data_IF_247842929542
#
_entry.id   IF_247842929542
#
_cell.length_a   1.000
_cell.length_b   1.000
_cell.length_c   1.000
_cell.angle_alpha   90.00
_cell.angle_beta   90.00
_cell.angle_gamma   90.00
#
_symmetry.space_group_name_H-M   'P 1'
#
loop_
_entity.id
_entity.type
_entity.pdbx_description
1 polymer ?
#
# COMPACT_ATOMS: atom_id res chain seq x y z
N UNK A 1 -13.52 -1.84 28.44
CA UNK A 1 -12.60 -2.33 29.08
C UNK A 1 -12.00 -3.58 28.22
N UNK A 2 -11.35 -3.59 27.33
CA UNK A 2 -10.49 -3.01 25.89
C UNK A 2 -9.82 -4.05 26.02
N UNK A 3 -9.51 -4.61 24.65
CA UNK A 3 -9.11 -5.67 24.17
C UNK A 3 -8.63 -4.98 22.38
N UNK A 4 -7.65 -4.08 22.13
CA UNK A 4 -7.06 -3.67 21.29
C UNK A 4 -6.49 -4.48 20.50
N UNK A 5 -6.82 -5.14 19.06
CA UNK A 5 -6.21 -6.07 18.34
C UNK A 5 -4.63 -4.96 17.95
N UNK A 6 -3.13 -5.40 18.75
CA UNK A 6 -2.50 -5.22 17.94
C UNK A 6 -2.02 -5.36 16.78
N UNK A 7 -2.68 -4.65 15.76
CA UNK A 7 -2.17 -4.52 14.06
C UNK A 7 -0.23 -4.17 14.14
N UNK A 8 0.55 -5.23 14.36
CA UNK A 8 1.68 -5.83 13.48
C UNK A 8 2.14 -6.70 13.69
N UNK A 9 1.53 -7.54 12.90
CA UNK A 9 2.32 -9.28 12.76
C UNK A 9 1.53 -9.12 11.09
N UNK A 10 2.82 -8.68 10.84
CA UNK A 10 3.20 -9.05 9.18
C UNK A 10 4.82 -9.53 8.82
N UNK A 11 5.05 -10.50 8.72
CA UNK A 11 6.38 -11.52 8.96
C UNK A 11 7.26 -10.44 8.59
N UNK A 12 8.36 -10.72 9.92
CA UNK A 12 9.84 -9.99 9.40
C UNK A 12 10.68 -11.44 8.66
N UNK A 13 10.41 -11.57 7.79
CA UNK A 13 11.53 -12.72 6.82
C UNK A 13 12.89 -12.19 6.65
N UNK A 14 12.95 -10.89 7.06
CA UNK A 14 14.14 -9.85 6.69
C UNK A 14 14.41 -8.98 7.27
N UNK A 15 15.57 -9.10 8.25
CA UNK A 15 15.98 -8.11 9.13
C UNK A 15 16.61 -6.57 8.38
N UNK A 16 15.84 -5.58 8.17
CA UNK A 16 16.35 -4.24 7.75
C UNK A 16 16.78 -3.38 8.94
N UNK A 17 17.63 -2.54 8.98
CA UNK A 17 18.19 -1.68 10.17
C UNK A 17 16.91 -0.33 10.04
N UNK A 18 16.50 0.23 11.27
CA UNK A 18 15.60 1.52 11.32
C UNK A 18 15.98 2.62 10.55
N UNK A 19 17.24 2.79 11.26
CA UNK A 19 17.61 3.98 10.16
C UNK A 19 18.92 3.59 9.42
N UNK A 20 19.10 3.99 8.71
CA UNK A 20 19.71 4.29 7.35
C UNK A 20 20.75 5.23 7.40
N UNK A 21 21.95 5.22 7.14
CA UNK A 21 22.56 6.54 6.40
C UNK A 21 22.48 6.60 4.82
N UNK A 22 21.56 7.46 4.41
CA UNK A 22 21.22 7.65 2.61
C UNK A 22 21.62 8.76 2.08
N UNK A 23 21.75 9.12 0.91
CA UNK A 23 21.62 10.64 0.32
C UNK A 23 20.31 11.27 0.39
N UNK A 24 20.31 12.15 0.85
CA UNK A 24 19.25 13.09 1.13
C UNK A 24 19.03 14.07 -0.24
N UNK A 25 18.07 14.01 -1.19
CA UNK A 25 17.96 14.58 -2.36
C UNK A 25 18.10 16.45 -2.22
N UNK A 26 16.69 16.44 -1.37
CA UNK A 26 16.66 17.73 -0.61
C UNK A 26 17.89 18.95 -0.50
N UNK A 27 18.78 18.11 0.86
CA UNK A 27 19.82 18.30 1.27
C UNK A 27 21.20 18.68 0.59
N UNK A 28 21.56 17.54 -0.57
CA UNK A 28 22.63 17.21 -1.32
C UNK A 28 23.33 16.71 -0.35
N UNK A 29 23.22 16.16 0.47
CA UNK A 29 24.37 15.68 1.49
C UNK A 29 23.75 13.99 2.17
N UNK A 30 24.28 12.95 2.50
CA UNK A 30 24.13 11.95 3.35
C UNK A 30 23.50 12.35 4.58
N UNK A 31 22.39 11.48 5.21
CA UNK A 31 22.05 11.95 6.40
C UNK A 31 20.88 10.70 7.28
N UNK A 32 20.87 10.89 7.97
CA UNK A 32 20.35 9.57 8.97
C UNK A 32 18.51 9.76 8.86
N UNK A 33 18.30 8.72 8.04
CA UNK A 33 17.15 8.63 7.56
C UNK A 33 16.27 7.45 8.67
N UNK A 34 14.79 7.52 8.57
CA UNK A 34 14.04 6.55 9.41
C UNK A 34 13.76 5.43 8.03
N UNK A 35 14.03 4.70 8.14
CA UNK A 35 13.36 3.38 7.37
C UNK A 35 12.23 2.71 8.32
N UNK A 36 10.97 2.93 7.30
CA UNK A 36 9.83 2.10 7.60
C UNK A 36 9.29 1.33 6.20
N UNK A 37 8.70 0.29 6.67
CA UNK A 37 8.47 -0.20 5.67
C UNK A 37 6.37 0.39 5.08
N UNK A 38 6.25 0.51 3.77
CA UNK A 38 5.55 1.70 3.55
C UNK A 38 4.45 0.23 3.38
N UNK A 39 3.14 0.91 2.90
CA UNK A 39 1.78 0.34 3.28
C UNK A 39 1.00 0.97 2.86
N UNK A 40 0.31 0.16 1.69
CA UNK A 40 -0.37 0.81 0.55
C UNK A 40 -2.14 1.02 2.03
N UNK A 41 -2.53 2.79 1.40
CA UNK A 41 -3.28 3.03 2.04
C UNK A 41 -4.55 2.52 1.58
N UNK A 42 -5.76 3.46 1.84
CA UNK A 42 -7.05 2.87 1.28
C UNK A 42 -7.52 3.85 0.07
N UNK A 43 -7.74 3.47 -0.52
CA UNK A 43 -8.51 4.08 -2.22
C UNK A 43 -9.21 5.19 -2.11
N UNK A 44 -9.05 5.98 -2.36
CA UNK A 44 -10.14 7.57 -2.41
C UNK A 44 -11.13 7.54 -3.02
N UNK A 45 -12.48 7.74 -2.31
CA UNK A 45 -13.57 7.48 -3.69
C UNK A 45 -13.73 8.82 -4.20
N UNK A 46 -12.78 10.02 -4.08
CA UNK A 46 -12.83 11.48 -5.17
C UNK A 46 -12.04 10.98 -6.13
N UNK A 47 -11.36 9.98 -6.19
CA UNK A 47 -10.23 9.98 -7.52
C UNK A 47 -11.67 9.11 -8.73
N UNK A 48 -11.10 9.85 -9.65
CA UNK A 48 -11.72 9.91 -10.78
C UNK A 48 -11.91 8.50 -11.55
N UNK A 49 -10.70 7.62 -11.24
CA UNK A 49 -11.42 6.41 -11.94
C UNK A 49 -12.13 5.69 -11.16
N UNK A 50 -12.27 5.95 -9.44
CA UNK A 50 -13.45 5.20 -8.51
C UNK A 50 -14.91 6.09 -8.72
N UNK A 51 -15.20 6.93 -8.60
CA UNK A 51 -16.41 8.13 -9.80
C UNK A 51 -16.73 7.25 -11.08
N UNK A 52 -15.91 6.89 -12.15
CA UNK A 52 -15.95 6.72 -13.23
C UNK A 52 -16.79 4.84 -12.83
N UNK A 53 -16.07 4.44 -12.48
CA UNK A 53 -16.41 3.17 -11.86
C UNK A 53 -17.66 2.83 -11.26
N UNK A 54 -18.03 3.57 -10.12
CA UNK A 54 -19.10 3.13 -9.46
C UNK A 54 -20.16 3.54 -10.45
N UNK A 55 -20.33 4.71 -11.12
CA UNK A 55 -21.50 5.63 -12.12
C UNK A 55 -21.41 4.20 -13.34
N UNK A 56 -20.33 3.53 -13.61
CA UNK A 56 -20.79 2.65 -14.83
C UNK A 56 -21.23 0.91 -14.20
N UNK A 57 -21.13 0.77 -12.22
CA UNK A 57 -21.52 -0.45 -11.83
C UNK A 57 -23.06 -0.30 -11.40
N UNK A 58 -23.48 1.09 -11.38
CA UNK A 58 -24.89 1.90 -11.12
C UNK A 58 -25.49 1.31 -12.19
N UNK A 59 -27.13 0.54 -11.78
CA UNK A 59 -28.03 0.51 -12.84
C UNK A 59 -28.49 -1.11 -12.84
N UNK A 60 -29.03 -1.94 -13.98
CA UNK A 60 -29.12 -3.03 -14.71
C UNK A 60 -28.05 -3.30 -15.71
N UNK A 61 -26.85 -4.28 -15.41
CA UNK A 61 -26.54 -5.24 -16.12
C UNK A 61 -25.07 -6.06 -15.50
N UNK A 62 -24.81 -6.43 -14.17
CA UNK A 62 -24.14 -7.04 -13.29
C UNK A 62 -22.89 -6.19 -13.38
N UNK A 63 -21.23 -6.90 -13.24
CA UNK A 63 -20.44 -6.39 -12.90
C UNK A 63 -19.45 -5.87 -14.13
N UNK A 64 -19.43 -4.84 -14.31
CA UNK A 64 -18.63 -3.85 -15.26
C UNK A 64 -17.52 -3.53 -15.74
N UNK A 65 -16.54 -4.09 -14.85
CA UNK A 65 -15.06 -4.53 -15.39
C UNK A 65 -14.79 -6.13 -14.74
N UNK A 66 -13.43 -6.05 -15.05
CA UNK A 66 -13.28 -7.61 -14.87
C UNK A 66 -12.65 -7.30 -13.75
N UNK A 67 -12.99 -8.59 -13.00
CA UNK A 67 -12.08 -9.05 -12.19
C UNK A 67 -10.75 -9.83 -12.34
N UNK A 68 -9.43 -9.68 -11.91
CA UNK A 68 -8.39 -10.53 -12.28
C UNK A 68 -8.41 -11.55 -11.25
N UNK A 69 -8.56 -12.93 -11.55
CA UNK A 69 -9.01 -14.26 -10.64
C UNK A 69 -7.61 -14.79 -11.01
N UNK A 70 -6.52 -14.89 -12.11
CA UNK A 70 -5.10 -16.16 -11.57
C UNK A 70 -3.82 -14.75 -11.74
N UNK A 71 -3.88 -15.02 -10.43
CA UNK A 71 -2.71 -14.30 -10.07
C UNK A 71 -1.32 -14.97 -9.71
N UNK A 72 -0.65 -14.87 -10.17
CA UNK A 72 0.84 -15.76 -10.19
C UNK A 72 1.61 -15.68 -9.41
N UNK A 73 2.00 -14.19 -9.45
CA UNK A 73 3.06 -13.75 -7.97
C UNK A 73 2.51 -13.61 -6.78
N UNK A 74 3.68 -14.51 -6.08
CA UNK A 74 2.81 -14.57 -4.13
C UNK A 74 3.77 -13.47 -3.51
N UNK A 75 4.37 -12.88 -3.88
CA UNK A 75 5.15 -12.16 -3.25
C UNK A 75 5.37 -10.32 -3.31
N UNK A 76 5.62 -9.41 -2.36
CA UNK A 76 5.42 -7.86 -3.19
C UNK A 76 6.51 -7.56 -2.87
N UNK A 77 7.10 -6.34 -3.46
CA UNK A 77 8.34 -5.65 -3.07
C UNK A 77 8.64 -4.70 -1.86
N UNK A 78 9.18 -5.28 -1.23
CA UNK A 78 8.86 -4.23 0.18
C UNK A 78 9.78 -3.04 -0.18
N UNK A 79 9.40 -1.82 0.32
CA UNK A 79 9.82 -0.49 -0.46
C UNK A 79 10.01 0.52 1.11
#
# INVERSE_FOLDING_TARGET
MGLSPTLSAHANMVNVPKTCWTFCKKSGKHQPHKATEYKEGKDSLCAQGERRYDRKQNGCGGYTKLIFQKKARTTKKIC
#
